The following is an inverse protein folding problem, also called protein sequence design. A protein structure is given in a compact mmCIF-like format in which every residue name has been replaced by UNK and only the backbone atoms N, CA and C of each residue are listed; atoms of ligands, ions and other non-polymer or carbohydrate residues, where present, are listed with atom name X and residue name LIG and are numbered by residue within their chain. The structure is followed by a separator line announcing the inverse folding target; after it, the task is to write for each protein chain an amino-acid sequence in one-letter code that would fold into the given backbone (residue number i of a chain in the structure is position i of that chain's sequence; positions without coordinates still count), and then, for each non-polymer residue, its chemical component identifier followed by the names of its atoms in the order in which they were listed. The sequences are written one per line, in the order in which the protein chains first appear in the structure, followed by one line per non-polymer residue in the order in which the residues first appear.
data_IF_679470473317
#
_entry.id   IF_679470473317
#
_cell.length_a   1.000
_cell.length_b   1.000
_cell.length_c   1.000
_cell.angle_alpha   90.00
_cell.angle_beta   90.00
_cell.angle_gamma   90.00
#
_symmetry.space_group_name_H-M   'P 1'
#
loop_
_entity.id
_entity.type
_entity.pdbx_description
1 polymer ?
#
# COMPACT_ATOMS: atom_id res chain seq x y z
N UNK A 1 -12.36 -80.79 2.18
CA UNK A 1 -13.42 -79.42 1.51
C UNK A 1 -12.75 -78.05 1.03
N UNK A 2 -13.13 -78.17 -0.37
CA UNK A 2 -12.57 -76.54 -0.70
C UNK A 2 -13.77 -76.04 -1.66
N UNK A 3 -13.49 -74.96 -1.03
CA UNK A 3 -15.41 -74.05 -1.21
C UNK A 3 -14.76 -73.05 -2.31
N UNK A 4 -15.11 -73.11 -3.54
CA UNK A 4 -14.90 -72.10 -4.61
C UNK A 4 -15.73 -70.65 -4.66
N UNK A 5 -15.26 -69.80 -4.40
CA UNK A 5 -15.67 -68.67 -4.15
C UNK A 5 -16.05 -67.85 -5.44
N UNK A 6 -16.84 -67.91 -6.29
CA UNK A 6 -17.50 -67.34 -7.37
C UNK A 6 -17.27 -65.41 -7.43
N UNK A 7 -16.25 -65.37 -7.65
CA UNK A 7 -16.29 -63.70 -8.01
C UNK A 7 -16.72 -63.08 -8.62
N UNK A 8 -18.16 -62.42 -8.66
CA UNK A 8 -18.76 -61.74 -9.75
C UNK A 8 -17.90 -60.72 -9.77
N UNK A 9 -17.63 -60.13 -10.79
CA UNK A 9 -16.98 -58.71 -11.39
C UNK A 9 -18.13 -57.68 -11.53
N UNK A 10 -18.51 -57.02 -10.62
CA UNK A 10 -18.75 -55.68 -11.11
C UNK A 10 -18.55 -54.89 -11.42
N UNK A 11 -18.50 -55.02 -12.79
CA UNK A 11 -18.77 -53.70 -13.78
C UNK A 11 -18.87 -52.22 -13.57
N UNK A 12 -18.72 -51.61 -12.48
CA UNK A 12 -19.12 -50.50 -12.23
C UNK A 12 -19.03 -49.50 -13.88
N UNK A 13 -19.71 -49.34 -13.97
CA UNK A 13 -20.09 -48.37 -15.46
C UNK A 13 -19.98 -46.82 -15.44
N UNK A 14 -18.51 -47.03 -15.30
CA UNK A 14 -17.66 -45.27 -15.48
C UNK A 14 -18.69 -44.61 -17.00
N UNK A 15 -19.26 -43.97 -16.00
CA UNK A 15 -20.01 -42.74 -16.46
C UNK A 15 -18.97 -41.62 -17.45
N UNK A 16 -18.61 -41.71 -18.28
CA UNK A 16 -17.77 -40.51 -19.02
C UNK A 16 -18.23 -39.19 -19.48
N UNK A 17 -17.48 -37.99 -18.88
CA UNK A 17 -17.96 -36.44 -19.14
C UNK A 17 -18.70 -36.79 -20.69
N UNK A 18 -19.72 -35.98 -21.41
CA UNK A 18 -19.79 -35.41 -22.55
C UNK A 18 -18.56 -34.25 -23.21
N UNK A 19 -18.36 -34.43 -24.09
CA UNK A 19 -17.26 -32.91 -24.34
C UNK A 19 -18.50 -32.05 -24.86
N UNK A 20 -19.45 -32.54 -24.94
CA UNK A 20 -20.95 -30.65 -24.66
C UNK A 20 -20.57 -30.47 -23.29
N UNK A 21 -20.65 -31.12 -22.32
CA UNK A 21 -20.11 -30.36 -20.70
C UNK A 21 -18.85 -30.05 -20.64
N UNK A 22 -17.98 -30.49 -20.94
CA UNK A 22 -16.57 -29.76 -20.94
C UNK A 22 -16.35 -28.51 -21.61
N UNK A 23 -17.22 -28.41 -22.64
CA UNK A 23 -16.94 -27.17 -23.75
C UNK A 23 -17.71 -26.11 -23.06
N UNK A 24 -18.88 -26.29 -22.39
CA UNK A 24 -20.03 -25.48 -21.85
C UNK A 24 -19.24 -25.30 -20.56
N UNK A 25 -18.44 -26.03 -19.79
CA UNK A 25 -17.89 -25.15 -18.53
C UNK A 25 -16.59 -24.58 -18.83
N UNK A 26 -15.69 -24.83 -19.62
CA UNK A 26 -14.75 -23.63 -19.82
C UNK A 26 -15.22 -22.14 -20.31
N UNK A 27 -16.19 -22.02 -21.31
CA UNK A 27 -17.01 -21.19 -21.90
C UNK A 27 -17.76 -20.11 -20.50
N UNK A 28 -18.34 -20.91 -19.64
CA UNK A 28 -18.52 -19.89 -18.35
C UNK A 28 -17.75 -19.54 -17.64
N UNK A 29 -16.39 -20.67 -17.55
CA UNK A 29 -15.33 -19.99 -16.46
C UNK A 29 -14.82 -18.62 -17.34
N UNK A 30 -14.53 -19.00 -18.63
CA UNK A 30 -13.74 -17.68 -19.72
C UNK A 30 -14.82 -16.30 -19.40
N UNK A 31 -15.69 -16.67 -19.05
CA UNK A 31 -16.64 -15.50 -18.89
C UNK A 31 -16.64 -14.98 -17.34
N UNK A 32 -17.03 -15.52 -16.52
CA UNK A 32 -16.70 -15.49 -15.13
C UNK A 32 -14.82 -14.63 -14.96
N UNK A 33 -14.39 -15.48 -15.66
CA UNK A 33 -13.01 -14.52 -15.17
C UNK A 33 -12.82 -13.38 -15.88
N UNK A 34 -13.00 -13.00 -16.87
CA UNK A 34 -13.14 -11.78 -17.89
C UNK A 34 -13.41 -10.78 -16.78
N UNK A 35 -14.66 -11.01 -16.01
CA UNK A 35 -15.30 -10.14 -15.22
C UNK A 35 -14.54 -9.72 -13.52
N UNK A 36 -14.29 -10.97 -12.92
CA UNK A 36 -13.32 -11.04 -11.88
C UNK A 36 -11.83 -9.92 -12.18
N UNK A 37 -11.30 -10.35 -13.37
CA UNK A 37 -9.77 -9.73 -13.82
C UNK A 37 -9.92 -7.91 -13.75
N UNK A 38 -10.90 -7.76 -14.19
CA UNK A 38 -11.42 -5.76 -14.22
C UNK A 38 -12.10 -5.71 -12.70
N UNK A 39 -12.48 -6.30 -11.52
CA UNK A 39 -13.14 -6.19 -10.48
C UNK A 39 -12.04 -5.85 -9.70
N UNK A 40 -11.40 -6.54 -9.91
CA UNK A 40 -9.88 -7.10 -8.31
C UNK A 40 -8.66 -6.25 -9.39
N UNK A 41 -8.23 -5.66 -10.02
CA UNK A 41 -8.02 -4.84 -10.26
C UNK A 41 -8.12 -3.11 -9.42
N UNK A 42 -9.03 -2.92 -9.74
CA UNK A 42 -9.21 -1.69 -9.68
C UNK A 42 -9.37 -2.09 -7.72
N UNK A 43 -10.15 -2.91 -7.40
CA UNK A 43 -9.63 -3.35 -6.06
C UNK A 43 -8.36 -3.28 -5.51
N UNK A 44 -7.49 -3.72 -5.92
CA UNK A 44 -5.88 -3.52 -5.76
C UNK A 44 -5.46 -2.24 -5.98
N UNK A 45 -6.00 -1.62 -6.69
CA UNK A 45 -5.56 0.15 -6.90
C UNK A 45 -6.11 0.68 -5.87
N UNK A 46 -7.05 0.82 -5.38
CA UNK A 46 -8.07 1.16 -4.13
C UNK A 46 -7.46 0.98 -2.41
N UNK A 47 -6.81 -0.78 -2.57
CA UNK A 47 -6.00 -0.94 -1.43
C UNK A 47 -4.62 -0.08 -0.80
N UNK A 48 -4.02 -0.13 -2.29
CA UNK A 48 -2.65 0.47 -2.00
C UNK A 48 -2.82 1.92 -1.99
N UNK A 49 -3.53 2.45 -2.44
CA UNK A 49 -4.37 4.08 -1.91
C UNK A 49 -4.26 4.19 -0.36
N UNK A 50 -5.33 3.63 0.17
CA UNK A 50 -5.81 3.02 1.52
C UNK A 50 -4.56 2.78 2.12
N UNK A 51 -3.71 2.38 1.98
CA UNK A 51 -2.47 1.43 2.74
C UNK A 51 -1.67 2.73 2.96
N UNK A 52 -1.35 3.32 1.57
CA UNK A 52 -0.13 4.64 1.37
C UNK A 52 -0.97 5.80 2.35
N UNK A 53 -2.16 6.07 2.54
CA UNK A 53 -2.74 7.11 3.62
C UNK A 53 -2.81 6.48 4.99
N UNK A 54 -2.53 5.57 4.87
CA UNK A 54 -2.34 4.83 6.61
C UNK A 54 -0.68 5.07 6.91
N UNK A 55 -0.13 4.86 5.86
CA UNK A 55 1.56 4.61 6.53
C UNK A 55 2.01 6.65 6.24
N UNK A 56 1.05 7.22 5.51
CA UNK A 56 1.05 8.87 5.72
C UNK A 56 1.02 9.61 7.51
N UNK A 57 -0.51 8.81 7.19
CA UNK A 57 -0.89 9.22 8.82
C UNK A 57 -0.06 9.21 10.09
N UNK A 58 0.41 7.11 9.82
CA UNK A 58 1.44 6.91 11.13
C UNK A 58 2.45 7.54 11.22
N UNK A 59 3.09 8.40 10.17
CA UNK A 59 4.42 8.91 10.21
C UNK A 59 4.13 10.17 11.13
N UNK A 60 2.93 10.87 11.17
CA UNK A 60 2.79 12.27 12.16
C UNK A 60 2.88 12.38 13.54
N UNK A 61 2.59 11.44 14.15
CA UNK A 61 3.43 11.33 15.59
C UNK A 61 4.66 11.13 15.65
N UNK A 62 5.29 10.61 14.60
CA UNK A 62 6.55 9.98 14.72
C UNK A 62 7.61 11.28 14.21
N UNK A 63 6.97 11.70 13.45
CA UNK A 63 7.46 13.39 12.79
C UNK A 63 7.46 14.29 13.96
N UNK A 64 6.37 14.36 14.27
CA UNK A 64 6.41 15.48 15.55
C UNK A 64 7.48 15.24 16.76
N UNK A 65 7.89 13.87 16.95
CA UNK A 65 8.81 13.20 18.37
C UNK A 65 10.31 13.40 17.30
N UNK A 66 10.51 12.92 15.91
CA UNK A 66 11.48 13.36 15.10
C UNK A 66 12.38 15.02 15.08
N UNK A 67 10.81 15.59 15.26
CA UNK A 67 11.32 17.20 15.06
C UNK A 67 11.53 17.86 16.42
N UNK A 68 10.93 17.12 17.31
CA UNK A 68 11.06 18.19 18.54
C UNK A 68 12.18 18.27 19.12
N UNK A 69 13.53 16.98 18.85
CA UNK A 69 15.01 16.66 19.59
C UNK A 69 15.87 17.34 18.74
N UNK A 70 16.60 18.60 18.64
CA UNK A 70 17.29 19.11 18.14
C UNK A 70 18.71 18.17 17.86
N UNK A 71 18.93 16.81 18.78
CA UNK A 71 20.31 16.02 17.99
C UNK A 71 19.61 15.06 16.82
N UNK A 72 18.28 14.85 17.03
CA UNK A 72 17.83 14.60 15.53
C UNK A 72 18.32 15.12 14.29
N UNK A 73 18.28 14.32 13.23
CA UNK A 73 18.31 14.90 11.83
C UNK A 73 17.92 13.86 10.88
N UNK A 74 16.54 14.30 9.63
CA UNK A 74 16.24 13.67 9.19
C UNK A 74 17.10 13.21 7.60
N UNK A 75 17.40 11.95 8.02
CA UNK A 75 17.77 10.83 6.70
C UNK A 75 16.81 10.81 5.27
N UNK A 76 17.61 10.86 4.45
CA UNK A 76 17.07 10.99 3.09
C UNK A 76 17.47 9.89 2.14
N UNK A 77 18.15 9.25 2.84
CA UNK A 77 18.64 7.80 2.16
C UNK A 77 17.71 7.03 2.18
N UNK A 78 17.34 6.26 0.60
CA UNK A 78 16.68 5.62 0.50
C UNK A 78 16.82 4.22 1.45
N UNK A 79 15.55 3.82 2.03
CA UNK A 79 15.70 2.60 2.80
C UNK A 79 16.32 2.39 4.45
N UNK A 80 16.85 3.79 4.91
CA UNK A 80 17.02 4.16 5.90
C UNK A 80 15.49 4.78 6.87
N UNK A 81 15.88 4.57 8.28
CA UNK A 81 14.55 5.39 8.65
C UNK A 81 15.01 7.00 8.23
N UNK A 82 13.46 7.62 8.36
CA UNK A 82 13.60 8.49 7.92
C UNK A 82 14.07 9.86 9.22
N UNK A 83 14.38 9.42 10.41
CA UNK A 83 14.70 10.63 11.46
C UNK A 83 16.00 9.45 12.22
N UNK A 84 17.18 9.87 12.38
CA UNK A 84 18.47 9.64 12.61
C UNK A 84 17.86 9.45 14.38
N UNK A 85 18.41 8.31 14.69
CA UNK A 85 17.78 8.23 16.33
C UNK A 85 18.23 8.56 17.49
N UNK A 86 18.52 9.82 17.60
CA UNK A 86 18.69 10.42 19.08
C UNK A 86 18.01 9.61 20.35
N UNK A 87 17.10 9.28 20.24
CA UNK A 87 16.20 9.09 21.44
C UNK A 87 15.57 7.68 21.36
N UNK A 88 15.54 7.02 20.14
CA UNK A 88 15.08 5.24 19.96
C UNK A 88 14.08 5.25 19.14
N UNK A 89 13.18 6.35 18.65
CA UNK A 89 12.42 6.55 17.69
C UNK A 89 12.57 6.10 16.11
N UNK A 90 12.52 4.55 16.22
CA UNK A 90 12.56 3.92 14.99
C UNK A 90 11.12 4.79 13.84
N UNK A 91 11.97 6.00 12.98
CA UNK A 91 10.69 5.96 11.72
C UNK A 91 10.88 5.11 11.06
N UNK A 92 9.91 4.87 10.27
CA UNK A 92 9.47 3.59 8.84
C UNK A 92 10.50 4.00 7.99
N UNK A 93 11.45 2.83 8.07
CA UNK A 93 12.30 3.39 6.82
C UNK A 93 11.87 3.85 5.19
N UNK A 94 12.37 4.63 4.45
CA UNK A 94 11.78 5.47 3.57
C UNK A 94 10.98 3.45 2.28
N UNK A 95 11.76 2.81 2.52
CA UNK A 95 11.41 1.87 2.07
C UNK A 95 9.83 0.43 2.80
N UNK A 96 10.12 1.12 4.39
CA UNK A 96 9.04 0.46 4.79
C UNK A 96 7.59 1.16 4.38
N UNK A 97 7.47 2.28 3.63
CA UNK A 97 6.68 3.22 3.32
C UNK A 97 6.26 2.56 2.11
N UNK A 98 7.23 1.36 1.96
CA UNK A 98 6.68 0.66 0.44
C UNK A 98 5.96 -0.71 1.27
N UNK A 99 5.15 -0.49 0.08
CA UNK A 99 3.86 -1.27 0.97
C UNK A 99 4.21 -2.63 0.11
N UNK A 100 3.86 -3.74 0.72
CA UNK A 100 3.82 -5.11 0.71
C UNK A 100 3.01 -5.49 -0.69
N UNK A 101 4.35 -5.60 -2.03
CA UNK A 101 3.65 -6.17 -3.28
C UNK A 101 3.68 -4.85 -4.49
N UNK A 102 4.12 -3.72 -3.82
CA UNK A 102 4.25 -2.45 -4.93
C UNK A 102 5.63 -2.22 -5.07
N UNK A 103 6.22 -3.39 -6.18
CA UNK A 103 7.63 -2.70 -6.62
C UNK A 103 7.52 -1.21 -6.92
N UNK A 104 6.34 -0.65 -7.79
CA UNK A 104 5.76 0.71 -8.41
C UNK A 104 5.78 1.66 -7.48
N UNK A 105 5.27 1.95 -6.27
CA UNK A 105 5.33 3.43 -5.67
C UNK A 105 6.53 3.67 -4.81
N UNK A 106 7.16 4.54 -4.84
CA UNK A 106 8.39 5.17 -4.62
C UNK A 106 8.28 6.61 -3.69
N UNK A 107 9.01 6.35 -2.36
CA UNK A 107 8.39 7.60 -1.79
C UNK A 107 10.24 8.46 -1.59
N UNK A 108 10.27 9.44 -1.53
CA UNK A 108 11.13 10.38 -1.20
C UNK A 108 10.80 11.28 -0.20
N UNK A 109 11.64 11.52 0.76
CA UNK A 109 11.84 12.83 2.32
C UNK A 109 12.31 13.87 1.78
N UNK A 110 11.73 14.41 2.04
CA UNK A 110 12.69 16.39 2.19
C UNK A 110 12.16 17.23 3.01
N UNK A 111 12.88 18.21 3.14
CA UNK A 111 12.49 19.33 4.40
C UNK A 111 13.50 19.11 5.00
N UNK A 112 13.19 20.30 6.34
CA UNK A 112 14.02 20.57 7.67
C UNK A 112 12.98 20.37 8.54
N UNK A 113 13.34 19.84 9.48
CA UNK A 113 13.15 19.42 10.84
C UNK A 113 13.81 19.53 12.01
N UNK A 114 13.08 20.60 13.19
CA UNK A 114 13.71 21.00 14.03
C UNK A 114 12.30 21.72 15.22
N UNK A 115 13.01 21.99 16.06
CA UNK A 115 12.62 22.24 17.12
C UNK A 115 10.95 23.40 16.75
N UNK A 116 11.23 24.10 16.18
CA UNK A 116 10.62 25.70 15.43
C UNK A 116 9.77 25.22 14.38
N UNK A 117 10.42 24.04 13.22
CA UNK A 117 9.73 23.69 12.16
C UNK A 117 9.68 21.93 11.59
N UNK A 118 8.43 21.88 12.68
CA UNK A 118 7.95 20.56 12.90
C UNK A 118 7.25 19.57 11.76
N UNK A 119 7.93 19.76 10.94
CA UNK A 119 7.39 19.25 9.65
C UNK A 119 8.48 18.33 8.41
N UNK A 120 7.88 17.61 7.51
CA UNK A 120 8.41 17.14 6.63
C UNK A 120 7.50 16.97 5.34
N UNK A 121 8.53 17.14 4.17
CA UNK A 121 7.40 16.56 2.59
C UNK A 121 8.00 15.43 2.18
N UNK A 122 6.79 14.52 2.21
CA UNK A 122 7.19 13.11 1.93
C UNK A 122 6.46 12.97 0.31
N UNK A 123 7.33 12.79 -0.94
CA UNK A 123 6.86 12.83 -2.15
C UNK A 123 6.27 11.70 -2.50
N UNK A 124 5.54 10.96 -3.00
CA UNK A 124 5.36 9.61 -3.73
C UNK A 124 5.35 9.93 -4.90
N UNK A 125 5.88 8.82 -5.88
CA UNK A 125 5.41 8.71 -7.42
C UNK A 125 5.46 7.11 -7.77
N UNK A 126 5.07 7.32 -8.74
CA UNK A 126 4.88 5.95 -9.43
C UNK A 126 3.61 4.78 -8.70
N UNK A 127 2.76 5.82 -8.42
CA UNK A 127 1.34 5.25 -8.02
C UNK A 127 0.35 4.52 -8.83
N UNK A 128 -0.01 3.53 -8.18
CA UNK A 128 -1.14 3.35 -9.91
C UNK A 128 -2.57 3.95 -9.87
N UNK A 129 -2.70 4.70 -8.70
CA UNK A 129 -3.56 6.18 -9.24
C UNK A 129 -2.78 7.61 -9.15
N UNK A 130 -2.52 7.94 -10.42
CA UNK A 130 -2.01 9.42 -10.80
C UNK A 130 -2.39 9.94 -9.62
N UNK A 131 -3.55 10.29 -9.11
CA UNK A 131 -3.94 11.77 -8.58
C UNK A 131 -2.85 11.25 -6.84
N UNK A 132 -2.71 10.57 -6.75
CA UNK A 132 -1.71 9.77 -5.28
C UNK A 132 -0.24 10.50 -5.26
N UNK A 133 -0.12 10.65 -7.19
CA UNK A 133 1.61 10.89 -6.89
C UNK A 133 1.81 12.38 -6.98
N UNK A 134 2.25 12.76 -5.70
CA UNK A 134 1.68 13.93 -4.90
C UNK A 134 2.79 14.18 -4.19
N UNK A 135 3.57 15.58 -3.14
CA UNK A 135 4.18 15.81 -2.40
C UNK A 135 2.87 15.67 -1.29
N UNK A 136 3.11 15.51 -0.26
CA UNK A 136 2.43 15.60 0.97
C UNK A 136 2.95 16.16 2.10
N UNK A 137 2.60 17.01 3.10
CA UNK A 137 3.48 18.04 4.29
C UNK A 137 3.21 17.08 5.25
N UNK A 138 3.83 16.85 6.29
CA UNK A 138 3.25 16.20 7.42
C UNK A 138 3.77 16.77 8.18
N UNK A 139 2.94 17.39 9.55
CA UNK A 139 3.32 18.11 10.29
C UNK A 139 2.42 17.71 11.64
N UNK A 140 3.25 18.09 13.02
CA UNK A 140 2.29 18.03 14.33
C UNK A 140 1.09 18.06 14.02
N UNK A 141 0.52 19.39 13.25
CA UNK A 141 -0.82 19.86 13.04
C UNK A 141 -1.73 19.05 11.93
N UNK A 142 -1.36 18.58 11.14
CA UNK A 142 -2.11 17.78 10.38
C UNK A 142 -1.09 17.01 8.91
N UNK A 143 -1.88 16.45 7.71
CA UNK A 143 -1.44 15.92 7.11
C UNK A 143 -2.04 16.89 5.87
N UNK A 144 -1.00 16.99 4.51
CA UNK A 144 -1.60 18.25 3.65
C UNK A 144 -0.90 17.65 2.19
N UNK A 145 -1.92 17.76 1.45
CA UNK A 145 -1.02 17.89 -0.48
C UNK A 145 -0.74 18.78 -0.57
N UNK A 146 0.07 18.86 -1.36
CA UNK A 146 1.65 20.00 -2.08
C UNK A 146 2.27 20.24 -1.21
N UNK A 147 3.57 20.85 -1.30
CA UNK A 147 4.45 21.63 -0.38
C UNK A 147 4.45 22.42 0.06
N UNK A 148 4.53 22.47 1.37
CA UNK A 148 4.61 23.35 2.44
C UNK A 148 5.38 24.15 3.46
N UNK A 149 6.24 25.05 2.92
CA UNK A 149 7.14 25.51 3.97
C UNK A 149 6.82 25.99 5.25
N UNK A 150 6.78 25.04 6.49
CA UNK A 150 6.00 26.03 7.65
C UNK A 150 7.26 26.17 8.62
N UNK A 151 7.40 27.31 8.17
CA UNK A 151 8.66 27.99 8.89
C UNK A 151 8.47 28.84 9.55
N UNK A 152 6.98 29.41 9.75
CA UNK A 152 6.30 30.14 10.39
C UNK A 152 5.26 29.21 10.74
N UNK A 153 4.12 29.68 12.22
CA UNK A 153 2.83 29.10 12.08
C UNK A 153 1.95 29.75 11.43
N UNK A 154 2.16 29.58 9.78
CA UNK A 154 1.25 29.81 8.97
C UNK A 154 0.06 29.34 8.79
N UNK A 155 -1.35 30.18 8.40
CA UNK A 155 -2.41 29.61 7.78
C UNK A 155 -2.80 28.02 7.21
N UNK A 156 -3.16 27.35 7.62
CA UNK A 156 -2.88 25.95 7.41
C UNK A 156 -3.61 25.90 6.07
N UNK A 157 -3.02 25.07 5.05
CA UNK A 157 -3.35 25.17 3.79
C UNK A 157 -5.16 24.46 3.52
N UNK A 158 -5.65 25.22 2.71
CA UNK A 158 -6.78 24.58 2.54
C UNK A 158 -7.20 23.01 1.98
N UNK A 159 -6.07 22.55 1.94
CA UNK A 159 -5.55 21.19 1.12
C UNK A 159 -5.65 20.66 2.17
N UNK A 160 -5.55 20.00 3.20
CA UNK A 160 -6.11 19.24 4.40
C UNK A 160 -6.50 17.96 3.50
N UNK A 161 -4.87 16.44 4.04
CA UNK A 161 -5.44 15.08 3.92
C UNK A 161 -5.25 14.93 2.65
N UNK A 162 -5.67 14.35 1.69
CA UNK A 162 -5.16 13.47 0.32
C UNK A 162 -5.92 13.88 -1.15
N UNK A 163 -5.42 14.28 -1.81
CA UNK A 163 -6.37 14.78 -3.38
C UNK A 163 -7.70 14.15 -3.63
N UNK A 164 -8.69 14.79 -4.22
CA UNK A 164 -9.69 13.87 -4.75
C UNK A 164 -9.05 12.90 -5.96
N UNK A 165 -9.59 11.66 -5.82
CA UNK A 165 -9.13 10.43 -6.58
C UNK A 165 -8.09 9.69 -6.10
N UNK A 166 -7.59 9.66 -4.90
CA UNK A 166 -7.00 9.63 -3.99
C UNK A 166 -7.49 9.61 -2.89
#
# INVERSE_FOLDING_TARGET
MKTEKNKKNIFVSERGFTLIELLIAIAIIGILAGVILVSTSNARNKAVAAATKQSLTSLKAAVALCCSNTANVLQTTPGSDICNTAIGAVLHQGRQLKLPNDADVTYGVSGSCNAAIQSINVRITNHPQSACDSIYTISALGLYYGAVNLTTPQSLPANNGFPSGC
#
